data_IF_198896202600
#
_entry.id   IF_198896202600
#
_cell.length_a   1.000
_cell.length_b   1.000
_cell.length_c   1.000
_cell.angle_alpha   90.00
_cell.angle_beta   90.00
_cell.angle_gamma   90.00
#
_symmetry.space_group_name_H-M   'P 1'
#
loop_
_entity.id
_entity.type
_entity.pdbx_description
1 polymer ?
#
# COMPACT_ATOMS: atom_id res chain seq x y z
N UNK A 1 24.29 24.13 -11.19
CA UNK A 1 23.30 23.23 -11.05
C UNK A 1 22.14 22.92 -10.86
N UNK A 2 21.89 21.91 -11.43
CA UNK A 2 20.13 21.59 -11.41
C UNK A 2 20.08 20.49 -10.46
N UNK A 3 18.55 20.81 -10.13
CA UNK A 3 18.10 19.78 -8.96
C UNK A 3 16.15 19.55 -10.06
N UNK A 4 16.17 18.29 -10.06
CA UNK A 4 14.97 17.52 -10.09
C UNK A 4 14.13 17.25 -9.35
N UNK A 5 12.91 18.15 -9.21
CA UNK A 5 11.82 17.73 -8.45
C UNK A 5 10.26 17.74 -9.31
N UNK A 6 10.29 17.57 -10.34
CA UNK A 6 9.25 17.19 -11.28
C UNK A 6 8.43 15.98 -11.11
N UNK A 7 9.44 15.18 -10.51
CA UNK A 7 8.45 13.96 -10.44
C UNK A 7 8.70 12.83 -9.48
N UNK A 8 7.74 12.09 -8.68
CA UNK A 8 7.91 11.19 -7.79
C UNK A 8 8.03 9.90 -8.39
N UNK A 9 9.01 8.87 -7.68
CA UNK A 9 9.03 7.05 -8.42
C UNK A 9 8.42 6.48 -6.96
N UNK A 10 7.91 5.61 -7.03
CA UNK A 10 7.84 4.30 -6.25
C UNK A 10 8.75 3.63 -6.37
N UNK A 11 8.83 2.87 -5.32
CA UNK A 11 9.99 1.70 -5.24
C UNK A 11 9.45 0.44 -6.46
N UNK A 12 10.46 0.01 -6.89
CA UNK A 12 10.45 -1.35 -7.84
C UNK A 12 10.12 -2.33 -7.28
N UNK A 13 10.30 -2.90 -5.77
CA UNK A 13 10.19 -4.14 -4.94
C UNK A 13 9.07 -5.07 -5.10
N UNK A 14 8.13 -4.27 -5.40
CA UNK A 14 6.85 -5.24 -5.48
C UNK A 14 6.45 -5.79 -7.16
N UNK A 15 7.06 -4.95 -8.16
CA UNK A 15 7.31 -5.51 -9.87
C UNK A 15 8.07 -6.25 -9.49
N UNK A 16 9.16 -6.37 -8.88
CA UNK A 16 10.16 -7.26 -9.23
C UNK A 16 10.08 -8.36 -8.06
N UNK A 17 8.71 -8.32 -7.19
CA UNK A 17 8.56 -9.65 -6.71
C UNK A 17 7.30 -10.38 -7.43
N UNK A 18 7.00 -9.71 -8.47
CA UNK A 18 5.98 -10.46 -9.06
C UNK A 18 4.58 -10.26 -8.91
N UNK A 19 4.92 -9.18 -7.63
CA UNK A 19 3.34 -8.66 -7.51
C UNK A 19 2.61 -8.01 -8.42
N UNK A 20 1.21 -7.91 -8.61
CA UNK A 20 0.29 -6.70 -9.53
C UNK A 20 0.58 -5.05 -8.98
N UNK A 21 1.08 -4.70 -9.61
CA UNK A 21 0.72 -3.34 -10.06
C UNK A 21 0.52 -2.11 -10.45
N UNK A 22 0.33 -1.16 -10.43
CA UNK A 22 -0.36 0.41 -11.40
C UNK A 22 0.62 0.29 -12.93
N UNK A 23 0.00 0.96 -13.02
CA UNK A 23 0.95 2.09 -14.54
C UNK A 23 2.13 2.62 -13.85
N UNK A 24 2.19 3.23 -12.44
CA UNK A 24 3.29 3.97 -11.47
C UNK A 24 4.11 2.98 -11.05
N UNK A 25 3.71 1.39 -10.67
CA UNK A 25 4.89 0.50 -10.27
C UNK A 25 4.19 0.46 -8.65
N UNK A 26 2.98 1.02 -8.22
CA UNK A 26 2.42 1.11 -6.47
C UNK A 26 1.85 -0.82 -6.66
N UNK A 27 1.80 -1.15 -5.74
CA UNK A 27 1.54 -2.10 -5.12
C UNK A 27 -0.27 -2.30 -5.26
N UNK A 28 -0.69 -2.93 -5.96
CA UNK A 28 -2.58 -3.20 -6.22
C UNK A 28 -3.11 -3.84 -4.80
N UNK A 29 -3.86 -3.15 -4.12
CA UNK A 29 -4.66 -3.44 -2.52
C UNK A 29 -5.82 -3.58 -2.85
N UNK A 30 -6.69 -4.56 -1.96
CA UNK A 30 -8.01 -3.59 -1.51
C UNK A 30 -8.30 -2.84 -0.43
N UNK A 31 -9.04 -2.34 -0.12
CA UNK A 31 -9.51 -1.46 1.02
C UNK A 31 -8.88 -1.54 2.03
N UNK A 32 -8.29 -2.12 2.81
CA UNK A 32 -7.55 -3.01 3.27
C UNK A 32 -6.08 -3.03 3.77
N UNK A 33 -5.46 -2.09 2.10
CA UNK A 33 -4.11 -2.38 1.73
C UNK A 33 -3.61 -3.39 2.10
N UNK A 34 -4.42 -4.57 1.69
CA UNK A 34 -3.94 -5.84 1.48
C UNK A 34 -3.57 -6.11 0.27
N UNK A 35 -2.56 -6.48 -0.37
CA UNK A 35 -2.36 -7.52 -1.79
C UNK A 35 -3.50 -7.99 -2.42
N UNK A 36 -3.78 -7.83 -3.93
CA UNK A 36 -4.56 -8.47 -4.14
C UNK A 36 -4.08 -9.74 -4.43
N UNK A 37 -2.51 -10.01 -4.46
CA UNK A 37 -2.20 -11.40 -5.11
C UNK A 37 -1.46 -12.08 -3.84
N UNK A 38 -1.25 -11.73 -2.70
CA UNK A 38 -1.05 -12.26 -1.51
C UNK A 38 -1.25 -11.36 -0.17
N UNK A 39 -2.47 -12.52 0.32
CA UNK A 39 -2.93 -12.27 2.11
C UNK A 39 -1.73 -12.07 3.17
N UNK A 40 -0.86 -12.42 2.89
CA UNK A 40 0.46 -11.73 3.86
C UNK A 40 1.23 -10.41 3.64
N UNK A 41 0.53 -9.86 2.55
CA UNK A 41 1.17 -8.81 2.09
C UNK A 41 0.39 -7.34 2.61
N UNK A 42 1.15 -6.63 2.75
CA UNK A 42 0.51 -5.21 3.25
C UNK A 42 1.38 -4.33 2.56
N UNK A 43 0.10 -3.18 2.04
CA UNK A 43 0.82 -1.70 1.11
C UNK A 43 0.76 -0.54 2.37
N UNK A 44 1.83 0.22 2.27
CA UNK A 44 1.58 1.81 2.93
C UNK A 44 2.34 3.10 2.35
N UNK A 45 1.12 3.86 2.38
CA UNK A 45 1.72 5.32 1.63
C UNK A 45 1.72 5.43 0.51
N UNK A 46 2.85 6.02 -0.54
CA UNK A 46 2.67 6.35 -1.60
C UNK A 46 3.19 5.38 -2.78
N UNK A 47 3.35 4.11 -1.93
CA UNK A 47 3.62 2.61 -2.49
C UNK A 47 2.27 1.55 -2.90
N UNK A 48 1.06 2.45 -1.97
CA UNK A 48 -0.34 1.38 -2.03
C UNK A 48 -1.05 2.21 -3.06
N UNK A 49 -1.85 1.13 -3.91
CA UNK A 49 -2.88 1.94 -4.82
C UNK A 49 -4.13 1.01 -4.03
N UNK A 50 -4.81 1.48 -3.29
CA UNK A 50 -5.84 0.56 -2.63
C UNK A 50 -7.17 0.86 -4.15
N UNK A 51 -7.54 -0.48 -4.38
CA UNK A 51 -8.83 -0.44 -5.42
C UNK A 51 -8.17 0.46 -6.95
N UNK A 52 -7.28 0.18 -7.32
CA UNK A 52 -6.50 0.84 -7.94
C UNK A 52 -6.89 2.30 -8.01
N UNK A 53 -7.01 3.20 -6.75
CA UNK A 53 -7.38 4.54 -6.73
C UNK A 53 -6.57 5.13 -5.46
N UNK A 54 -4.85 4.66 -6.30
CA UNK A 54 -4.27 5.60 -5.01
C UNK A 54 -4.53 7.11 -4.37
N UNK A 55 -3.78 7.34 -3.71
CA UNK A 55 -4.33 8.95 -2.83
C UNK A 55 -3.03 9.87 -3.46
N UNK A 56 -3.11 11.01 -3.13
CA UNK A 56 -2.39 11.94 -3.43
C UNK A 56 -1.08 11.73 -2.51
N UNK A 57 0.52 11.62 -3.60
CA UNK A 57 1.98 11.63 -2.86
C UNK A 57 2.22 12.53 -2.15
N UNK A 58 1.78 12.12 -0.62
CA UNK A 58 2.33 13.37 0.42
C UNK A 58 2.37 12.40 1.77
N UNK A 59 3.27 13.07 2.93
CA UNK A 59 3.09 12.99 3.96
C UNK A 59 1.88 12.74 4.80
N UNK A 60 1.19 13.90 4.32
CA UNK A 60 -0.07 13.86 5.01
C UNK A 60 -1.21 12.42 4.49
N UNK A 61 -1.65 12.21 3.27
CA UNK A 61 -1.99 11.07 3.11
C UNK A 61 -1.03 10.05 3.39
N UNK A 62 -0.26 9.81 3.45
CA UNK A 62 0.78 8.24 3.93
C UNK A 62 0.67 8.28 5.66
N UNK A 63 0.00 9.38 6.21
CA UNK A 63 0.08 9.24 7.87
C UNK A 63 -1.34 8.22 8.11
N UNK A 64 -2.72 9.03 7.71
CA UNK A 64 -3.32 7.72 7.79
C UNK A 64 -3.22 6.35 7.19
N UNK A 65 -2.91 6.55 5.76
CA UNK A 65 -2.45 4.75 5.41
C UNK A 65 -1.93 4.02 5.89
N UNK A 66 -0.67 4.85 6.61
CA UNK A 66 0.16 3.71 7.60
C UNK A 66 -0.67 3.29 8.79
N UNK A 67 -1.82 3.88 9.64
CA UNK A 67 -2.78 3.94 10.20
C UNK A 67 -3.50 2.64 10.35
N UNK A 68 -3.90 3.03 8.96
CA UNK A 68 -4.83 1.49 8.14
C UNK A 68 -4.31 0.73 8.12
N UNK A 69 -3.01 0.68 7.49
CA UNK A 69 -2.23 -0.63 7.29
C UNK A 69 -2.04 -1.66 8.48
N UNK A 70 -2.00 -0.43 9.82
CA UNK A 70 -1.17 -1.12 11.04
C UNK A 70 -2.58 -1.83 11.59
N UNK A 71 -3.79 -1.29 11.22
CA UNK A 71 -4.93 -1.84 12.21
C UNK A 71 -4.98 -3.22 11.41
N UNK A 72 -4.91 -3.21 10.28
CA UNK A 72 -5.32 -4.59 9.39
C UNK A 72 -4.24 -5.84 10.21
N UNK A 73 -3.06 -5.33 9.81
CA UNK A 73 -1.68 -6.31 10.39
C UNK A 73 -2.37 -6.50 12.14
N UNK A 74 -2.57 -5.94 13.13
CA UNK A 74 -3.15 -5.90 14.12
C UNK A 74 -4.51 -6.89 13.92
N UNK A 75 -5.52 -7.15 12.91
CA UNK A 75 -6.58 -7.40 13.32
C UNK A 75 -6.56 -9.22 12.71
N UNK A 76 -5.39 -8.94 11.74
CA UNK A 76 -4.94 -10.43 11.60
C UNK A 76 -4.30 -11.52 12.55
N UNK A 77 -3.35 -10.88 13.21
CA UNK A 77 -2.84 -10.98 14.68
C UNK A 77 -3.71 -11.61 15.95
N UNK A 78 -5.16 -10.82 15.65
CA UNK A 78 -6.03 -10.90 16.67
C UNK A 78 -6.96 -12.26 16.47
N UNK A 79 -6.40 -12.89 15.03
CA UNK A 79 -7.60 -13.89 15.03
C UNK A 79 -9.13 -13.76 14.66
N UNK A 80 -10.00 -14.12 13.63
CA UNK A 80 -11.26 -13.87 13.79
C UNK A 80 -11.97 -13.69 15.21
N UNK A 81 -12.81 -12.73 15.00
CA UNK A 81 -13.30 -12.68 16.73
C UNK A 81 -14.28 -13.86 16.67
N UNK A 82 -14.17 -15.22 17.81
CA UNK A 82 -15.05 -15.78 18.03
C UNK A 82 -17.06 -15.13 18.42
N UNK A 83 -17.61 -15.37 17.29
CA UNK A 83 -18.80 -14.96 17.57
C UNK A 83 -19.23 -16.26 18.38
N UNK A 84 -19.66 -15.15 19.76
CA UNK A 84 -20.91 -16.35 20.72
C UNK A 84 -21.63 -16.30 20.04
#
# INVERSE_FOLDING_TARGET
>A
MTVWTAGFGVPDLAARSGLSTDALGRLLTDETLTSIDDPRIVAAGDAAAPSGQPLRMSCQAAGPLGVQAANTVLARIAGPSRKC
#
